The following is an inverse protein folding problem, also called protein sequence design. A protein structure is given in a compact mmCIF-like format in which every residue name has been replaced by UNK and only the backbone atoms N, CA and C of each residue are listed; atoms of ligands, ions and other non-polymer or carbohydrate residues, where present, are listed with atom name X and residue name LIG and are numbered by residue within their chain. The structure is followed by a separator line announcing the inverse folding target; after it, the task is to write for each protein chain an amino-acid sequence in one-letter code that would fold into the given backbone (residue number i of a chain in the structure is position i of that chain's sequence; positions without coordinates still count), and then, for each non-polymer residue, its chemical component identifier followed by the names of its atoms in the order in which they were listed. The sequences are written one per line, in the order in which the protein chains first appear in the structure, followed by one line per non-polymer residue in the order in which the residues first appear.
data_IF_158066500785
#
_entry.id   IF_158066500785
#
_cell.length_a   1.000
_cell.length_b   1.000
_cell.length_c   1.000
_cell.angle_alpha   90.00
_cell.angle_beta   90.00
_cell.angle_gamma   90.00
#
_symmetry.space_group_name_H-M   'P 1'
#
loop_
_entity.id
_entity.type
_entity.pdbx_description
1 polymer ?
#
# COMPACT_ATOMS: atom_id res chain seq x y z
N UNK A 1 10.93 -18.01 15.76
CA UNK A 1 11.50 -17.75 16.76
C UNK A 1 11.67 -18.94 17.12
N UNK A 2 12.87 -19.94 17.38
CA UNK A 2 13.62 -21.05 18.31
C UNK A 2 14.68 -21.61 17.46
N UNK A 3 16.00 -20.96 18.49
CA UNK A 3 17.04 -21.75 18.09
C UNK A 3 17.46 -23.02 18.89
N UNK A 4 17.58 -24.03 18.73
CA UNK A 4 17.97 -25.10 19.13
C UNK A 4 19.47 -25.51 18.65
N UNK A 5 20.52 -25.43 20.16
CA UNK A 5 21.82 -26.16 19.85
C UNK A 5 21.93 -26.89 21.20
N UNK A 6 22.18 -28.14 20.17
CA UNK A 6 22.38 -28.95 21.57
C UNK A 6 23.90 -29.46 20.93
N UNK A 7 25.05 -29.56 21.38
CA UNK A 7 26.44 -29.48 21.60
C UNK A 7 26.62 -31.13 22.01
N UNK A 8 27.37 -31.63 21.44
CA UNK A 8 27.26 -33.21 21.64
C UNK A 8 28.94 -33.54 21.52
N UNK A 9 29.81 -33.30 22.30
CA UNK A 9 31.47 -33.74 21.81
C UNK A 9 31.52 -34.92 21.65
N UNK A 10 32.57 -35.22 20.65
CA UNK A 10 32.86 -36.51 20.31
C UNK A 10 34.38 -36.00 19.48
N UNK A 11 35.43 -36.88 19.39
CA UNK A 11 36.74 -36.48 18.44
C UNK A 11 36.27 -37.20 17.19
N UNK A 12 36.22 -36.28 16.42
CA UNK A 12 36.61 -36.39 15.16
C UNK A 12 37.33 -35.26 14.50
N UNK A 13 38.56 -35.42 13.62
CA UNK A 13 39.22 -34.22 12.87
C UNK A 13 38.74 -34.07 12.02
N UNK A 14 38.31 -32.32 12.39
CA UNK A 14 37.54 -31.55 11.68
C UNK A 14 38.41 -31.62 10.21
N UNK A 15 37.94 -32.17 9.13
CA UNK A 15 39.01 -32.44 7.85
C UNK A 15 38.19 -31.07 7.32
N UNK A 16 38.96 -30.01 7.32
CA UNK A 16 37.98 -28.85 6.43
C UNK A 16 38.38 -28.90 5.26
N UNK A 17 37.55 -29.74 4.66
CA UNK A 17 37.29 -29.98 3.21
C UNK A 17 36.40 -29.23 2.65
N UNK A 18 36.45 -28.09 2.78
CA UNK A 18 35.45 -26.94 1.51
C UNK A 18 35.61 -27.62 0.46
N UNK A 19 34.81 -28.32 -0.19
CA UNK A 19 34.76 -28.44 -1.67
C UNK A 19 33.95 -27.08 -2.21
N UNK A 20 34.84 -26.72 -3.29
CA UNK A 20 34.47 -25.25 -3.72
C UNK A 20 32.91 -25.65 -4.21
N UNK A 21 31.86 -24.76 -3.94
CA UNK A 21 30.97 -24.66 -4.73
C UNK A 21 31.12 -23.68 -6.22
N UNK A 22 31.09 -24.60 -6.98
CA UNK A 22 31.49 -23.73 -8.31
C UNK A 22 29.64 -23.67 -8.95
N UNK A 23 29.59 -22.16 -8.99
CA UNK A 23 28.90 -21.82 -9.69
C UNK A 23 27.25 -22.00 -10.26
N UNK A 24 26.57 -21.47 -10.11
CA UNK A 24 25.18 -21.03 -10.75
C UNK A 24 24.88 -19.07 -10.86
N UNK A 25 25.57 -18.58 -11.70
CA UNK A 25 25.40 -17.31 -12.17
C UNK A 25 23.93 -17.64 -12.51
N UNK A 26 22.64 -17.51 -11.41
CA UNK A 26 21.47 -17.01 -11.97
C UNK A 26 20.49 -16.56 -11.02
N UNK A 27 21.28 -15.82 -10.15
CA UNK A 27 20.57 -14.45 -9.71
C UNK A 27 20.41 -13.64 -10.02
N UNK A 28 20.73 -12.77 -11.20
CA UNK A 28 20.20 -11.80 -12.18
C UNK A 28 19.36 -10.86 -11.31
N UNK A 29 19.51 -10.08 -10.44
CA UNK A 29 18.56 -8.96 -10.95
C UNK A 29 17.45 -9.10 -10.28
N UNK A 30 17.17 -8.08 -9.12
CA UNK A 30 16.04 -8.21 -8.36
C UNK A 30 15.14 -8.49 -7.21
N UNK A 31 15.89 -8.89 -6.16
CA UNK A 31 15.11 -9.15 -5.20
C UNK A 31 14.41 -8.34 -3.72
N UNK A 32 14.81 -7.33 -4.30
CA UNK A 32 14.51 -5.76 -3.33
C UNK A 32 13.28 -4.74 -4.25
N UNK A 33 12.91 -4.56 -5.23
CA UNK A 33 11.64 -4.68 -5.89
C UNK A 33 10.63 -5.11 -6.37
N UNK A 34 10.37 -6.55 -6.50
CA UNK A 34 9.26 -6.83 -6.50
C UNK A 34 8.48 -7.09 -4.78
N UNK A 35 9.00 -7.25 -3.64
CA UNK A 35 8.35 -7.20 -2.66
C UNK A 35 7.37 -5.99 -1.78
N UNK A 36 8.34 -4.88 -2.55
CA UNK A 36 7.42 -3.94 -1.96
C UNK A 36 6.47 -3.23 -2.41
N UNK A 37 5.67 -4.15 -3.74
CA UNK A 37 4.15 -4.13 -4.02
C UNK A 37 3.39 -5.09 -3.48
N UNK A 38 3.41 -5.51 -2.41
CA UNK A 38 2.75 -6.44 -1.15
C UNK A 38 2.17 -5.89 -0.09
N UNK A 39 2.08 -4.13 0.15
CA UNK A 39 1.34 -3.83 0.92
C UNK A 39 0.97 -2.27 -0.08
N UNK A 40 -0.06 -2.58 -0.97
CA UNK A 40 -1.13 -1.68 -1.10
C UNK A 40 -1.79 -0.87 -0.33
N UNK A 41 -0.89 -0.53 0.12
CA UNK A 41 -1.06 0.52 1.30
C UNK A 41 -2.41 1.83 0.89
N UNK A 42 -3.17 1.03 1.09
CA UNK A 42 -4.83 1.82 0.26
C UNK A 42 -4.84 2.63 2.18
N UNK A 43 -5.46 4.14 1.85
CA UNK A 43 -6.26 4.51 2.91
C UNK A 43 -7.25 3.89 3.86
N UNK A 44 -6.88 3.04 5.45
CA UNK A 44 -7.84 2.84 6.01
C UNK A 44 -9.01 3.61 5.87
N UNK A 45 -10.21 2.92 7.06
CA UNK A 45 -11.40 3.41 7.75
C UNK A 45 -12.09 4.40 6.74
N UNK A 46 -12.46 4.34 5.56
CA UNK A 46 -12.17 5.22 4.65
C UNK A 46 -14.01 5.56 4.65
N UNK A 47 -14.28 6.92 5.46
CA UNK A 47 -15.84 7.13 5.63
C UNK A 47 -15.86 8.41 4.77
N UNK A 48 -17.89 8.30 4.35
CA UNK A 48 -18.28 9.17 3.71
C UNK A 48 -19.20 9.89 4.46
N UNK A 49 -19.34 11.13 5.00
CA UNK A 49 -20.68 11.67 5.90
C UNK A 49 -20.90 12.96 4.78
N UNK A 50 -22.49 12.66 4.26
CA UNK A 50 -23.27 13.65 3.86
C UNK A 50 -23.51 14.64 4.92
N UNK A 51 -23.16 15.75 4.71
CA UNK A 51 -23.11 17.12 5.32
C UNK A 51 -24.12 17.54 5.40
N UNK A 52 -24.59 17.53 3.72
CA UNK A 52 -26.01 18.61 3.91
C UNK A 52 -26.21 18.11 2.01
N UNK A 53 -27.54 18.41 1.21
CA UNK A 53 -27.60 17.86 0.10
C UNK A 53 -26.57 18.21 -0.89
N UNK A 54 -26.18 19.16 -0.66
CA UNK A 54 -24.71 19.71 -1.46
C UNK A 54 -23.40 19.69 -1.22
N UNK A 55 -23.25 18.65 -0.04
CA UNK A 55 -21.86 19.07 0.04
C UNK A 55 -21.57 17.20 1.34
N UNK A 56 -20.44 16.88 1.07
CA UNK A 56 -20.14 15.35 2.10
C UNK A 56 -18.73 15.57 2.04
N UNK A 57 -18.83 15.26 3.21
CA UNK A 57 -17.28 15.18 3.93
C UNK A 57 -16.72 13.51 3.49
N UNK A 58 -15.16 13.69 3.07
CA UNK A 58 -14.58 12.33 3.17
C UNK A 58 -13.73 12.60 4.30
N UNK A 59 -13.36 11.06 4.98
CA UNK A 59 -12.61 10.85 5.67
C UNK A 59 -11.49 9.81 5.74
N UNK A 60 -10.28 9.25 6.12
CA UNK A 60 -9.67 8.15 5.96
C UNK A 60 -8.61 8.47 6.79
N UNK A 61 -7.89 7.25 6.78
CA UNK A 61 -6.45 7.01 7.98
C UNK A 61 -6.00 6.98 7.00
N UNK A 62 -4.58 7.55 6.38
CA UNK A 62 -3.34 7.59 5.74
C UNK A 62 -2.48 5.98 6.57
N UNK A 63 -2.66 5.05 5.66
CA UNK A 63 -1.80 4.15 5.36
C UNK A 63 -1.14 4.02 4.16
N UNK A 64 0.04 4.72 4.08
CA UNK A 64 0.76 4.33 2.77
C UNK A 64 2.62 3.98 2.74
N UNK A 65 2.86 3.11 2.18
CA UNK A 65 4.45 2.85 1.55
C UNK A 65 5.36 4.20 1.42
N UNK A 66 6.58 4.18 1.93
CA UNK A 66 7.37 5.15 1.48
C UNK A 66 7.50 5.76 -0.20
N UNK A 67 6.86 4.52 -0.94
CA UNK A 67 6.78 5.10 -2.68
C UNK A 67 5.71 5.56 -2.91
N UNK A 68 4.52 5.83 -2.14
CA UNK A 68 3.45 6.82 -2.29
C UNK A 68 3.80 7.80 -2.72
N UNK A 69 3.33 8.91 -3.85
CA UNK A 69 3.37 10.02 -4.60
C UNK A 69 1.93 10.97 -4.34
N UNK A 70 0.92 9.96 -3.83
CA UNK A 70 -0.07 11.16 -3.83
C UNK A 70 -1.36 9.89 -3.42
N UNK A 71 -2.46 10.59 -3.04
CA UNK A 71 -3.90 10.13 -2.89
C UNK A 71 -4.76 10.69 -3.72
N UNK A 72 -5.40 9.50 -4.30
CA UNK A 72 -6.25 9.80 -5.47
C UNK A 72 -7.45 9.45 -5.01
N UNK A 73 -8.51 10.41 -5.04
CA UNK A 73 -9.98 10.53 -4.85
C UNK A 73 -11.19 10.61 -6.10
N UNK A 74 -11.81 9.31 -6.42
CA UNK A 74 -12.80 9.38 -7.41
C UNK A 74 -14.02 9.43 -7.02
N UNK A 75 -14.91 10.25 -7.81
CA UNK A 75 -16.46 10.59 -7.22
C UNK A 75 -17.04 9.61 -8.49
N UNK A 76 -17.84 8.68 -8.60
CA UNK A 76 -19.12 8.62 -9.67
C UNK A 76 -20.46 9.35 -9.44
N UNK A 77 -21.12 9.32 -10.86
CA UNK A 77 -22.14 9.88 -10.36
C UNK A 77 -23.44 8.58 -10.85
N UNK A 78 -24.36 7.82 -9.26
CA UNK A 78 -25.31 6.88 -9.68
C UNK A 78 -24.27 5.81 -9.97
N UNK A 79 -24.36 4.89 -10.55
CA UNK A 79 -24.41 3.69 -11.24
C UNK A 79 -23.11 3.90 -12.29
N UNK A 80 -22.58 4.87 -12.70
CA UNK A 80 -21.59 5.31 -14.03
C UNK A 80 -20.49 5.08 -13.36
N UNK A 81 -19.23 6.06 -14.40
CA UNK A 81 -17.74 5.79 -14.32
C UNK A 81 -17.50 6.50 -12.98
N UNK A 82 -16.57 6.06 -12.60
CA UNK A 82 -15.36 6.75 -11.89
C UNK A 82 -14.50 8.00 -12.37
N UNK A 83 -14.49 8.90 -12.28
CA UNK A 83 -13.45 10.28 -12.81
C UNK A 83 -12.86 10.82 -11.27
N UNK A 84 -11.70 11.40 -11.90
CA UNK A 84 -10.58 11.77 -10.65
C UNK A 84 -11.61 13.24 -10.42
N UNK A 85 -11.59 12.87 -8.73
CA UNK A 85 -12.13 14.15 -8.39
C UNK A 85 -10.58 14.98 -8.12
N UNK A 86 -10.01 14.90 -7.26
CA UNK A 86 -8.84 15.52 -7.24
C UNK A 86 -7.48 14.14 -6.76
N UNK A 87 -5.92 14.99 -6.92
CA UNK A 87 -4.95 13.80 -6.28
C UNK A 87 -4.04 15.01 -5.35
N UNK A 88 -4.49 14.12 -4.29
CA UNK A 88 -3.55 14.97 -3.00
C UNK A 88 -1.95 14.51 -3.02
N UNK A 89 -1.23 15.84 -3.53
CA UNK A 89 0.47 15.30 -3.29
C UNK A 89 0.91 15.56 -1.64
N UNK A 90 -0.27 15.61 -0.90
CA UNK A 90 -0.31 16.09 0.09
C UNK A 90 -0.09 15.00 0.81
N UNK A 91 0.60 13.95 1.44
CA UNK A 91 0.20 12.76 2.10
C UNK A 91 -0.18 12.77 3.55
N UNK A 92 -0.08 14.21 4.18
CA UNK A 92 -0.94 13.96 5.49
C UNK A 92 -2.32 14.63 5.72
N UNK A 93 -3.12 14.84 4.72
CA UNK A 93 -4.25 14.43 4.74
C UNK A 93 -5.01 13.67 4.68
N UNK A 94 -5.83 13.81 5.31
CA UNK A 94 -6.17 12.86 6.02
C UNK A 94 -8.22 12.91 5.84
N UNK A 95 -8.80 13.99 4.97
CA UNK A 95 -9.94 14.36 5.00
C UNK A 95 -10.26 15.43 3.53
N UNK A 96 -11.43 15.42 3.01
CA UNK A 96 -11.49 15.76 2.07
C UNK A 96 -13.08 16.17 1.69
N UNK A 97 -12.93 17.94 1.33
CA UNK A 97 -14.73 18.30 1.68
C UNK A 97 -15.65 18.35 0.49
N UNK A 98 -16.17 17.69 -0.28
CA UNK A 98 -16.58 17.67 -1.57
C UNK A 98 -18.02 18.66 -1.29
N UNK A 99 -17.57 19.58 -1.89
CA UNK A 99 -18.81 20.67 -2.20
C UNK A 99 -19.20 20.95 -3.82
N UNK A 100 -20.79 21.86 -3.98
CA UNK A 100 -21.32 21.91 -5.48
C UNK A 100 -21.82 20.64 -5.79
N UNK A 101 -22.62 19.49 -4.89
CA UNK A 101 -23.31 18.55 -5.19
C UNK A 101 -24.55 18.62 -5.93
N UNK A 102 -25.07 18.49 -6.61
CA UNK A 102 -26.45 18.44 -7.19
C UNK A 102 -27.29 17.47 -5.78
N UNK A 103 -28.49 18.19 -6.01
CA UNK A 103 -29.04 18.03 -5.14
C UNK A 103 -29.80 16.44 -5.59
N UNK A 104 -30.52 15.55 -4.78
CA UNK A 104 -30.90 14.10 -5.34
C UNK A 104 -30.36 13.33 -5.78
N UNK A 105 -29.36 13.25 -5.76
CA UNK A 105 -28.34 12.71 -6.65
C UNK A 105 -27.18 11.81 -5.86
N UNK A 106 -27.23 10.58 -6.15
CA UNK A 106 -26.21 9.55 -5.33
C UNK A 106 -24.89 9.69 -6.20
N UNK A 107 -24.02 9.87 -5.03
CA UNK A 107 -22.79 10.19 -5.64
C UNK A 107 -21.99 8.73 -4.91
N UNK A 108 -20.99 8.02 -5.89
CA UNK A 108 -20.25 6.87 -5.06
C UNK A 108 -18.40 7.30 -4.63
N UNK A 109 -17.61 7.11 -3.95
CA UNK A 109 -16.42 7.29 -3.80
C UNK A 109 -15.43 6.35 -3.91
N UNK A 110 -14.34 6.60 -3.83
CA UNK A 110 -12.98 5.55 -3.59
C UNK A 110 -12.09 6.39 -3.79
N UNK A 111 -10.59 5.73 -2.79
CA UNK A 111 -9.80 6.46 -2.66
C UNK A 111 -8.94 5.52 -2.83
N UNK A 112 -7.64 5.99 -3.78
CA UNK A 112 -6.40 5.11 -3.97
C UNK A 112 -5.33 5.71 -3.61
N UNK A 113 -4.28 4.91 -3.57
CA UNK A 113 -2.98 5.99 -3.52
C UNK A 113 -2.48 5.68 -4.91
N UNK A 114 -1.26 6.58 -5.14
CA UNK A 114 -0.51 6.91 -6.44
C UNK A 114 1.22 6.43 -5.85
N UNK A 115 2.10 5.55 -6.82
CA UNK A 115 3.37 5.66 -6.99
C UNK A 115 3.97 5.94 -8.26
N UNK A 116 5.42 6.59 -7.88
CA UNK A 116 6.12 6.84 -8.95
C UNK A 116 7.07 5.93 -9.24
#
# INVERSE_FOLDING_TARGET
MSIAFTGGIGPQPFTNRRDPIEVIEANSRVVNQSLLSLWLATPLDFRVESRSETSTFLSWTNQHGPEVTGIKIERALGDGAFSVLTTLTDLTKTSYDDTGLATATRYRYRISVTDD
#
